data_IF_054250567175
#
_entry.id   IF_054250567175
#
_cell.length_a   1.000
_cell.length_b   1.000
_cell.length_c   1.000
_cell.angle_alpha   90.00
_cell.angle_beta   90.00
_cell.angle_gamma   90.00
#
_symmetry.space_group_name_H-M   'P 1'
#
loop_
_entity.id
_entity.type
_entity.pdbx_description
1 polymer ?
#
# COMPACT_ATOMS: atom_id res chain seq x y z
N UNK A 1 -6.18 24.19 10.72
CA UNK A 1 -6.16 22.90 9.92
C UNK A 1 -7.52 22.79 9.20
N UNK A 2 -7.19 22.83 7.87
CA UNK A 2 -8.42 22.55 6.81
C UNK A 2 -8.42 21.12 6.58
N UNK A 3 -9.77 20.93 6.36
CA UNK A 3 -9.78 19.18 5.81
C UNK A 3 -9.19 18.24 5.09
N UNK A 4 -8.75 19.24 4.00
CA UNK A 4 -7.85 18.95 2.93
C UNK A 4 -6.52 18.57 3.41
N UNK A 5 -5.84 19.31 4.63
CA UNK A 5 -4.61 18.72 5.04
C UNK A 5 -4.70 17.54 5.51
N UNK A 6 -6.02 17.12 6.21
CA UNK A 6 -6.00 15.79 7.08
C UNK A 6 -5.57 14.50 6.12
N UNK A 7 -6.47 14.43 5.14
CA UNK A 7 -6.06 13.64 4.36
C UNK A 7 -5.04 13.46 3.72
N UNK A 8 -4.23 14.27 3.34
CA UNK A 8 -3.25 14.76 2.56
C UNK A 8 -2.23 13.69 3.29
N UNK A 9 -2.17 14.28 4.72
CA UNK A 9 -1.67 13.84 5.56
C UNK A 9 -1.31 12.37 5.77
N UNK A 10 -2.90 11.75 5.88
CA UNK A 10 -3.06 10.10 5.82
C UNK A 10 -1.96 9.91 5.28
N UNK A 11 -2.39 9.93 3.87
CA UNK A 11 -1.97 9.31 2.45
C UNK A 11 0.08 9.74 2.45
N UNK A 12 0.25 10.49 2.99
CA UNK A 12 1.77 11.40 2.99
C UNK A 12 2.50 9.76 3.90
N UNK A 13 1.63 9.75 5.22
CA UNK A 13 2.23 8.62 6.12
C UNK A 13 2.03 7.90 5.19
N UNK A 14 0.86 6.90 4.63
CA UNK A 14 0.73 5.76 4.13
C UNK A 14 1.78 5.18 3.16
N UNK A 15 2.16 6.29 2.51
CA UNK A 15 3.72 6.54 1.83
C UNK A 15 5.12 6.24 1.88
N UNK A 16 5.32 7.07 2.91
CA UNK A 16 6.26 7.10 4.12
C UNK A 16 6.38 5.55 4.68
N UNK A 17 5.21 5.16 5.03
CA UNK A 17 5.17 3.96 6.24
C UNK A 17 5.55 2.49 5.10
N UNK A 18 4.87 2.95 3.95
CA UNK A 18 5.38 1.67 2.93
C UNK A 18 6.77 1.84 2.49
N UNK A 19 7.39 3.12 1.69
CA UNK A 19 8.77 3.16 1.65
C UNK A 19 9.65 2.80 2.67
N UNK A 20 9.55 2.88 4.03
CA UNK A 20 10.10 2.44 5.03
C UNK A 20 9.92 0.57 5.00
N UNK A 21 9.15 0.14 5.31
CA UNK A 21 8.58 -1.16 5.01
C UNK A 21 9.80 -1.79 4.02
N UNK A 22 9.47 -1.24 2.46
CA UNK A 22 9.83 -2.00 1.15
C UNK A 22 11.33 -1.81 1.38
N UNK A 23 11.97 -0.38 2.29
CA UNK A 23 13.24 -0.48 1.93
C UNK A 23 14.25 -1.66 2.60
N UNK A 24 13.53 -2.07 4.01
CA UNK A 24 14.03 -3.11 5.17
C UNK A 24 13.82 -4.50 4.50
N UNK A 25 13.08 -4.78 3.50
CA UNK A 25 12.86 -6.06 2.84
C UNK A 25 14.14 -5.89 1.65
N UNK A 26 14.35 -4.77 1.21
CA UNK A 26 15.44 -4.51 0.26
C UNK A 26 16.60 -5.96 0.44
N UNK A 27 17.18 -6.01 0.83
CA UNK A 27 18.38 -6.59 1.44
C UNK A 27 18.37 -8.01 1.83
N UNK A 28 16.70 -8.44 2.10
CA UNK A 28 16.66 -10.09 2.77
C UNK A 28 16.84 -11.03 1.76
N UNK A 29 17.77 -12.22 2.01
CA UNK A 29 17.74 -13.05 1.09
C UNK A 29 16.45 -13.91 0.77
N UNK A 30 16.27 -14.65 -0.63
CA UNK A 30 15.08 -15.54 -0.72
C UNK A 30 14.31 -15.93 0.11
N UNK A 31 15.10 -16.75 0.85
CA UNK A 31 14.64 -17.45 1.85
C UNK A 31 13.85 -16.67 2.90
N UNK A 32 14.37 -15.62 3.41
CA UNK A 32 13.75 -14.75 4.23
C UNK A 32 12.88 -14.42 3.60
N UNK A 33 12.49 -14.02 2.49
CA UNK A 33 11.58 -13.23 1.78
C UNK A 33 10.46 -14.36 1.50
N UNK A 34 11.04 -15.31 1.46
CA UNK A 34 9.75 -16.47 0.91
C UNK A 34 9.17 -17.44 2.53
N UNK A 35 9.76 -16.71 4.00
CA UNK A 35 9.24 -16.92 5.19
C UNK A 35 7.32 -16.56 5.26
N UNK A 36 7.36 -17.03 5.98
CA UNK A 36 5.61 -16.82 6.43
C UNK A 36 5.05 -17.34 7.40
N UNK A 37 4.31 -16.68 8.59
CA UNK A 37 3.53 -17.32 9.24
C UNK A 37 2.24 -17.58 9.59
N UNK A 38 1.64 -18.60 10.44
CA UNK A 38 0.16 -18.72 10.55
C UNK A 38 -0.39 -17.19 10.78
N UNK A 39 -1.22 -16.81 10.01
CA UNK A 39 -2.31 -15.74 10.39
C UNK A 39 -1.79 -14.44 9.01
N UNK A 40 -0.58 -14.58 8.42
CA UNK A 40 -0.27 -13.80 7.50
C UNK A 40 -1.04 -14.31 6.05
N UNK A 41 -1.40 -12.63 5.34
CA UNK A 41 -1.81 -13.45 3.47
C UNK A 41 -0.46 -14.66 3.07
N UNK A 42 0.06 -14.19 3.03
CA UNK A 42 1.16 -14.91 2.72
C UNK A 42 2.95 -15.26 3.53
N UNK A 43 3.87 -15.65 2.27
CA UNK A 43 5.03 -14.87 2.17
C UNK A 43 5.68 -13.42 2.73
N UNK A 44 6.48 -12.93 2.99
CA UNK A 44 7.02 -11.48 3.02
C UNK A 44 6.95 -11.07 1.33
N UNK A 45 7.06 -11.75 0.67
CA UNK A 45 7.38 -11.28 -0.85
C UNK A 45 5.90 -11.51 -1.62
N UNK A 46 5.30 -12.16 -0.90
CA UNK A 46 3.70 -12.34 -1.66
C UNK A 46 2.77 -10.84 -1.24
N UNK A 47 3.30 -11.14 0.48
CA UNK A 47 2.70 -9.58 1.30
C UNK A 47 3.13 -8.23 0.41
N UNK A 48 4.41 -8.45 0.41
CA UNK A 48 4.95 -7.03 -0.40
C UNK A 48 4.32 -6.68 -1.85
N UNK A 49 4.10 -8.00 -2.86
CA UNK A 49 3.65 -7.91 -4.08
C UNK A 49 1.98 -7.55 -4.02
N UNK A 50 1.64 -7.99 -2.95
CA UNK A 50 0.19 -7.50 -2.56
C UNK A 50 -0.22 -6.16 -2.61
N UNK A 51 0.75 -5.50 -1.37
CA UNK A 51 0.44 -4.40 -1.09
C UNK A 51 0.98 -3.69 -2.68
N UNK A 52 1.69 -3.87 -3.36
CA UNK A 52 1.99 -2.49 -3.96
C UNK A 52 1.09 -2.92 -5.64
N UNK A 53 0.58 -3.62 -5.60
CA UNK A 53 -0.25 -3.99 -6.62
C UNK A 53 -2.22 -3.62 -6.49
N UNK A 54 -2.35 -4.00 -5.49
CA UNK A 54 -3.59 -3.16 -4.74
C UNK A 54 -3.64 -2.13 -4.80
N UNK A 55 -2.46 -1.55 -4.36
CA UNK A 55 -2.66 -0.09 -3.66
C UNK A 55 -2.21 0.70 -5.32
N UNK A 56 -1.49 0.43 -6.24
CA UNK A 56 -1.76 0.71 -7.37
C UNK A 56 -3.45 0.14 -8.23
N UNK A 57 -3.52 -0.39 -7.98
CA UNK A 57 -5.24 -0.59 -8.49
C UNK A 57 -6.30 0.24 -7.90
N UNK A 58 -6.09 0.73 -6.51
CA UNK A 58 -7.10 1.25 -5.90
C UNK A 58 -6.31 3.11 -6.91
N UNK A 59 -5.57 3.33 -7.10
CA UNK A 59 -5.42 4.36 -7.63
C UNK A 59 -6.04 4.64 -9.06
N UNK A 60 -5.52 3.51 -9.65
CA UNK A 60 -6.21 3.64 -10.88
C UNK A 60 -7.66 3.36 -11.03
N UNK A 61 -8.06 2.46 -10.35
CA UNK A 61 -9.70 2.72 -10.12
C UNK A 61 -10.40 4.20 -9.87
N UNK A 62 -9.98 4.67 -9.03
CA UNK A 62 -10.38 6.39 -8.97
C UNK A 62 -10.07 7.14 -10.04
N UNK A 63 -8.94 6.95 -10.60
CA UNK A 63 -8.72 7.62 -11.46
C UNK A 63 -9.32 7.42 -13.14
N UNK A 64 -9.38 6.42 -13.49
CA UNK A 64 -9.93 5.74 -14.69
C UNK A 64 -10.93 4.92 -14.64
N UNK A 65 -11.79 4.25 -13.53
CA UNK A 65 -12.65 3.20 -13.36
C UNK A 65 -12.39 1.67 -13.26
N UNK A 66 -10.47 1.45 -13.83
CA UNK A 66 -10.39 -0.01 -14.23
C UNK A 66 -9.38 0.08 -13.35
N UNK A 67 -9.47 -1.32 -12.99
CA UNK A 67 -8.68 -2.17 -11.66
C UNK A 67 -7.14 -1.96 -12.70
N UNK A 68 -6.10 -2.09 -12.30
CA UNK A 68 -4.37 -2.69 -12.64
C UNK A 68 -4.49 -3.70 -13.11
N UNK A 69 -4.36 -4.03 -13.94
CA UNK A 69 -4.08 -5.57 -14.99
C UNK A 69 -2.46 -5.91 -15.31
N UNK A 70 -1.50 -6.84 -14.78
CA UNK A 70 -0.63 -7.03 -15.08
C UNK A 70 -0.52 -8.23 -16.64
N UNK A 71 0.13 -7.43 -17.47
CA UNK A 71 0.07 -8.84 -18.55
C UNK A 71 0.52 -10.11 -17.71
N UNK A 72 -0.41 -11.49 -18.37
CA UNK A 72 -0.21 -12.86 -18.10
C UNK A 72 1.48 -13.09 -17.86
N UNK A 73 1.93 -13.22 -19.22
CA UNK A 73 3.21 -13.04 -19.57
C UNK A 73 4.65 -12.61 -18.62
N UNK A 74 4.35 -11.18 -18.27
CA UNK A 74 5.01 -9.94 -17.48
C UNK A 74 5.94 -10.64 -16.67
N UNK A 75 7.43 -11.08 -16.02
CA UNK A 75 7.96 -11.21 -15.56
C UNK A 75 8.42 -10.72 -14.62
N UNK A 76 8.72 -11.90 -12.96
CA UNK A 76 8.24 -11.71 -11.69
C UNK A 76 8.63 -10.27 -11.22
N UNK A 77 8.06 -9.55 -9.92
CA UNK A 77 8.16 -8.45 -9.79
C UNK A 77 9.54 -8.34 -9.01
N UNK A 78 10.82 -7.94 -9.31
CA UNK A 78 11.71 -7.62 -7.65
C UNK A 78 11.50 -6.64 -7.10
N UNK A 79 11.79 -7.13 -5.59
CA UNK A 79 11.55 -5.88 -4.93
C UNK A 79 11.89 -4.09 -5.01
N UNK A 80 13.07 -4.23 -5.89
CA UNK A 80 13.00 -2.50 -6.38
C UNK A 80 12.07 -2.26 -7.09
N UNK A 81 11.67 -2.98 -8.31
CA UNK A 81 10.27 -3.14 -8.84
C UNK A 81 9.01 -2.55 -8.25
N UNK A 82 9.15 -3.38 -7.24
CA UNK A 82 7.98 -2.97 -5.78
C UNK A 82 7.96 -2.13 -5.56
N UNK A 83 8.99 -1.71 -4.91
CA UNK A 83 9.23 -0.33 -4.22
C UNK A 83 8.44 0.72 -5.07
N UNK A 84 9.25 1.02 -6.66
CA UNK A 84 9.24 1.80 -6.91
C UNK A 84 7.41 1.90 -7.73
N UNK A 85 6.79 0.94 -7.52
CA UNK A 85 5.33 1.14 -7.68
C UNK A 85 4.56 1.42 -6.54
N UNK A 86 5.00 1.06 -5.52
CA UNK A 86 4.50 1.97 -4.19
C UNK A 86 4.53 3.57 -4.64
N UNK A 87 6.17 3.67 -4.26
CA UNK A 87 6.24 5.08 -4.48
C UNK A 87 5.35 5.95 -5.43
N UNK A 88 5.35 5.64 -6.78
CA UNK A 88 4.50 6.04 -8.00
C UNK A 88 2.99 5.67 -7.36
N UNK A 89 2.34 4.79 -7.20
CA UNK A 89 1.05 4.76 -6.85
C UNK A 89 0.90 5.94 -5.17
N UNK A 90 1.70 5.65 -3.96
CA UNK A 90 1.07 6.23 -3.08
C UNK A 90 1.22 7.97 -3.46
N UNK A 91 2.45 9.07 -3.96
CA UNK A 91 2.25 10.17 -4.82
C UNK A 91 1.33 10.19 -5.65
N UNK A 92 0.54 9.31 -6.36
CA UNK A 92 -0.50 9.40 -7.01
C UNK A 92 -1.84 9.60 -6.22
N UNK A 93 -2.08 8.81 -5.00
CA UNK A 93 -2.75 9.02 -3.87
C UNK A 93 -2.96 10.37 -2.99
N UNK A 94 -1.32 10.53 -2.91
CA UNK A 94 -1.67 11.91 -2.07
C UNK A 94 -1.46 13.24 -2.73
N UNK A 95 -1.87 13.15 -4.38
CA UNK A 95 -2.17 14.05 -5.12
C UNK A 95 -3.60 13.91 -5.15
N UNK A 96 -4.30 12.83 -5.53
CA UNK A 96 -5.93 12.14 -5.95
C UNK A 96 -6.51 12.19 -4.84
N UNK A 97 -6.73 11.70 -3.53
CA UNK A 97 -6.72 12.06 -2.68
C UNK A 97 -7.72 13.27 -1.65
N UNK A 98 -7.31 14.71 -1.92
CA UNK A 98 -7.71 15.17 -1.77
C UNK A 98 -9.00 15.84 -2.48
N UNK A 99 -8.94 15.25 -3.70
CA UNK A 99 -10.01 15.53 -4.75
C UNK A 99 -11.45 14.82 -4.76
N UNK A 100 -11.01 13.53 -3.88
CA UNK A 100 -12.22 12.72 -4.20
C UNK A 100 -13.54 13.62 -3.35
N UNK A 101 -14.67 13.80 -3.69
CA UNK A 101 -15.97 14.08 -2.72
C UNK A 101 -16.44 12.83 -3.01
N UNK A 102 -17.86 13.19 -1.66
CA UNK A 102 -18.52 12.67 -1.41
C UNK A 102 -19.92 11.53 -2.40
N UNK A 103 -19.27 12.51 -3.48
CA UNK A 103 -20.33 12.21 -5.08
C UNK A 103 -19.76 11.84 -5.77
N UNK A 104 -18.80 11.00 -5.83
CA UNK A 104 -17.60 10.54 -6.52
C UNK A 104 -17.71 9.16 -6.28
N UNK A 105 -18.07 8.19 -7.19
CA UNK A 105 -18.03 6.66 -7.47
C UNK A 105 -17.28 5.98 -8.63
N UNK A 106 -17.12 4.84 -8.14
CA UNK A 106 -16.23 4.14 -8.89
C UNK A 106 -17.36 2.92 -9.24
N UNK A 107 -17.29 2.13 -10.72
CA UNK A 107 -18.17 0.76 -10.68
C UNK A 107 -16.75 -0.31 -10.56
N UNK A 108 -17.45 -0.99 -9.54
CA UNK A 108 -16.29 -2.06 -9.42
C UNK A 108 -17.21 -3.60 -9.48
N UNK A 109 -16.58 -4.81 -10.40
CA UNK A 109 -17.31 -5.69 -10.58
C UNK A 109 -17.16 -6.86 -9.37
N UNK A 110 -18.01 -6.94 -8.83
CA UNK A 110 -17.90 -8.00 -7.40
C UNK A 110 -18.64 -9.25 -7.28
N UNK A 111 -17.94 -10.37 -7.70
CA UNK A 111 -18.94 -11.68 -7.52
C UNK A 111 -19.87 -11.60 -9.08
N UNK A 112 -19.24 -11.02 -10.35
CA UNK A 112 -19.83 -11.15 -11.48
C UNK A 112 -20.61 -10.08 -11.56
N UNK A 113 -21.03 -9.56 -10.34
CA UNK A 113 -22.28 -8.21 -11.15
C UNK A 113 -21.40 -7.29 -10.38
N UNK A 114 -21.20 -6.00 -11.34
CA UNK A 114 -21.02 -4.37 -11.26
C UNK A 114 -22.48 -3.75 -10.06
N UNK A 115 -21.17 -3.49 -9.21
CA UNK A 115 -21.41 -2.46 -8.16
C UNK A 115 -20.80 -1.22 -8.22
N UNK A 116 -21.35 -0.05 -7.67
CA UNK A 116 -21.52 1.23 -7.35
C UNK A 116 -20.93 1.65 -6.40
N UNK A 117 -19.54 1.42 -6.08
CA UNK A 117 -18.73 2.48 -4.63
C UNK A 117 -18.11 3.34 -4.50
N UNK A 118 -18.79 4.58 -3.39
CA UNK A 118 -18.09 6.04 -3.63
C UNK A 118 -16.53 5.56 -3.30
N UNK A 119 -15.78 6.55 -3.83
CA UNK A 119 -14.93 6.72 -4.19
C UNK A 119 -13.85 6.47 -2.67
N UNK A 120 -14.45 7.76 -1.98
CA UNK A 120 -13.90 7.11 -0.26
C UNK A 120 -13.90 6.07 0.45
N UNK A 121 -14.49 5.38 -0.14
CA UNK A 121 -14.65 4.08 0.66
C UNK A 121 -13.58 3.17 -0.20
N UNK A 122 -13.10 3.40 -1.39
CA UNK A 122 -11.67 2.44 -1.96
C UNK A 122 -10.39 3.17 -1.51
N UNK A 123 -10.35 4.57 -1.01
CA UNK A 123 -9.57 5.24 -0.32
C UNK A 123 -9.18 4.83 1.23
N UNK A 124 -10.55 4.77 1.72
CA UNK A 124 -10.10 4.50 3.55
C UNK A 124 -9.85 2.67 3.35
N UNK A 125 -10.14 1.82 1.91
CA UNK A 125 -9.44 0.36 2.20
C UNK A 125 -8.20 0.40 1.57
N UNK A 126 -7.88 1.56 0.94
CA UNK A 126 -5.92 1.32 0.31
C UNK A 126 -5.15 1.58 1.95
N UNK A 127 -5.74 2.69 2.78
CA UNK A 127 -5.05 2.55 3.74
C UNK A 127 -5.28 1.49 4.82
N UNK A 128 -6.36 1.08 5.37
CA UNK A 128 -6.58 -0.22 5.62
C UNK A 128 -5.71 -1.16 5.50
N UNK A 129 -6.19 -1.45 4.34
CA UNK A 129 -5.14 -2.89 3.95
C UNK A 129 -3.89 -2.98 3.58
N UNK A 130 -2.91 -1.68 3.54
CA UNK A 130 -2.11 -1.58 3.78
C UNK A 130 -1.48 -1.17 5.42
N UNK A 131 -2.35 -0.68 5.81
CA UNK A 131 -1.85 -0.85 7.48
C UNK A 131 -2.02 -2.62 8.25
N UNK A 132 -2.95 -3.04 7.54
CA UNK A 132 -2.75 -4.74 8.10
C UNK A 132 -1.59 -5.38 7.13
N UNK A 133 -1.43 -5.76 6.25
CA UNK A 133 -0.30 -5.65 5.22
C UNK A 133 1.19 -5.58 5.51
N UNK A 134 1.66 -4.73 5.80
CA UNK A 134 2.32 -3.92 6.90
C UNK A 134 2.73 -4.90 8.33
N UNK A 135 1.63 -4.70 9.26
CA UNK A 135 1.77 -5.42 10.19
C UNK A 135 2.09 -6.76 10.47
N UNK A 136 1.45 -7.23 9.46
CA UNK A 136 1.72 -8.77 8.53
C UNK A 136 3.51 -9.11 8.38
N UNK A 137 4.24 -8.47 7.71
CA UNK A 137 5.18 -8.06 7.02
C UNK A 137 6.13 -7.86 8.66
N UNK A 138 5.99 -6.90 9.32
CA UNK A 138 6.59 -6.90 10.40
C UNK A 138 6.41 -7.97 11.78
N UNK A 139 5.75 -8.51 11.96
CA UNK A 139 5.47 -9.61 12.52
C UNK A 139 6.19 -10.97 12.00
N UNK A 140 6.25 -11.11 10.92
CA UNK A 140 7.19 -12.14 10.06
C UNK A 140 8.28 -11.67 9.89
N UNK A 141 9.21 -10.31 10.11
CA UNK A 141 10.43 -9.88 10.43
C UNK A 141 10.52 -10.22 11.51
N UNK A 142 9.82 -9.92 12.55
CA UNK A 142 10.35 -10.24 14.11
C UNK A 142 10.40 -11.94 14.31
N UNK A 143 9.42 -12.63 13.73
CA UNK A 143 9.77 -13.78 14.03
C UNK A 143 11.00 -14.46 13.08
N UNK A 144 11.54 -13.81 12.25
CA UNK A 144 12.94 -14.38 11.72
C UNK A 144 13.83 -13.91 12.62
N UNK A 145 13.79 -12.99 13.70
CA UNK A 145 14.85 -12.06 14.41
C UNK A 145 15.21 -10.60 13.81
N UNK A 146 14.16 -10.73 12.99
CA UNK A 146 14.96 -8.93 12.27
C UNK A 146 14.29 -8.07 12.89
N UNK A 147 14.32 -6.84 13.30
CA UNK A 147 13.75 -5.86 13.88
C UNK A 147 12.96 -4.93 12.86
N UNK A 148 11.53 -4.84 12.98
CA UNK A 148 10.32 -4.26 11.76
C UNK A 148 10.78 -3.09 12.08
N UNK A 149 10.94 -2.07 10.89
CA UNK A 149 11.01 -0.74 11.01
C UNK A 149 9.84 -0.06 11.39
N UNK A 150 9.83 0.71 12.72
CA UNK A 150 8.79 1.79 13.43
C UNK A 150 8.02 2.68 11.85
N UNK A 151 6.38 2.20 12.16
CA UNK A 151 6.03 3.06 10.73
C UNK A 151 4.87 3.72 11.29
N UNK A 152 4.64 3.91 12.53
CA UNK A 152 3.48 4.37 13.21
C UNK A 152 3.62 6.30 12.89
N UNK A 153 2.38 6.76 13.65
CA UNK A 153 2.26 8.13 13.10
C UNK A 153 3.33 9.10 13.96
N UNK A 154 3.75 8.63 14.96
CA UNK A 154 4.61 9.50 16.12
C UNK A 154 6.35 9.84 15.60
N UNK A 155 6.52 8.39 14.77
CA UNK A 155 7.90 8.53 13.80
C UNK A 155 7.50 8.84 12.65
N UNK A 156 6.46 9.25 11.68
CA UNK A 156 6.50 9.66 10.91
C UNK A 156 6.40 11.34 11.10
N UNK A 157 5.94 11.72 12.27
CA UNK A 157 6.08 13.41 12.83
C UNK A 157 7.76 13.73 12.93
N UNK A 158 8.15 12.78 13.48
CA UNK A 158 9.27 13.45 13.64
C UNK A 158 10.30 13.14 12.42
N UNK A 159 10.17 12.25 11.44
CA UNK A 159 10.93 12.00 10.52
C UNK A 159 10.81 13.75 9.28
N UNK A 160 9.07 14.14 9.71
CA UNK A 160 8.81 15.15 8.72
C UNK A 160 9.24 16.89 9.06
N UNK A 161 10.15 16.37 10.98
CA UNK A 161 10.36 17.50 11.24
C UNK A 161 12.29 17.35 10.58
N UNK A 162 12.48 16.48 10.72
CA UNK A 162 14.42 16.00 10.65
C UNK A 162 14.46 16.72 8.85
N UNK A 163 13.32 16.58 8.19
CA UNK A 163 13.88 17.17 6.67
C UNK A 163 13.17 18.13 6.25
#
# INVERSE_FOLDING_TARGET
MTTENTIKTLFQHNLWANARLFASCAGLSDEQLDAKIVGTYGSIRDTLRHIATSETSYLQRIRTGQPFRRPENAPPLTIAALQEMVRQSGEGLVETAPQVTAQDSVTVNWDGAPRSVPAIVILTQAINHATEHRAQVAATLTYLGIEPPEMDGWTYYDAAQAS
#
